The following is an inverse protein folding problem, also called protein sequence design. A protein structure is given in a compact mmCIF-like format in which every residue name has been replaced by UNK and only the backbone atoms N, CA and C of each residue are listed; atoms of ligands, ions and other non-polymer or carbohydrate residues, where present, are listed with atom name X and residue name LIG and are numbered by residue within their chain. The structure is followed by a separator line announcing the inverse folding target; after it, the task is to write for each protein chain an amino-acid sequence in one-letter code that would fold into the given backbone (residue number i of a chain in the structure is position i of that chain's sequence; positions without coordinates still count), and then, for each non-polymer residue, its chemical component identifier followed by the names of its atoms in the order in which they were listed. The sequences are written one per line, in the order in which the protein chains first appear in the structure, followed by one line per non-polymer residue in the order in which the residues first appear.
data_IF_987576744860
#
_entry.id   IF_987576744860
#
_cell.length_a   1.000
_cell.length_b   1.000
_cell.length_c   1.000
_cell.angle_alpha   90.00
_cell.angle_beta   90.00
_cell.angle_gamma   90.00
#
_symmetry.space_group_name_H-M   'P 1'
#
loop_
_entity.id
_entity.type
_entity.pdbx_description
1 polymer ?
#
# COMPACT_ATOMS: atom_id res chain seq x y z
N UNK A 1 -12.02 -2.95 13.57
CA UNK A 1 -11.97 -2.96 12.29
C UNK A 1 -10.73 -2.20 12.01
N UNK A 2 -10.23 -2.98 10.64
CA UNK A 2 -8.58 -2.70 9.96
C UNK A 2 -9.07 -1.15 9.20
N UNK A 3 -8.06 -0.85 8.99
CA UNK A 3 -8.11 0.33 8.03
C UNK A 3 -7.38 -0.29 6.99
N UNK A 4 -6.68 -1.11 6.53
CA UNK A 4 -6.29 -1.61 5.62
C UNK A 4 -7.32 -2.09 4.96
N UNK A 5 -7.77 -1.96 3.53
CA UNK A 5 -8.89 -2.55 2.73
C UNK A 5 -7.95 -3.12 1.55
N UNK A 6 -9.08 -4.21 1.44
CA UNK A 6 -8.59 -5.38 0.24
C UNK A 6 -9.14 -4.65 -0.68
N UNK A 7 -8.12 -4.59 -1.84
CA UNK A 7 -8.62 -3.78 -3.21
C UNK A 7 -8.76 -4.96 -4.48
N UNK A 8 -8.97 -5.01 -5.42
CA UNK A 8 -8.92 -5.60 -6.57
C UNK A 8 -8.96 -5.13 -8.06
N UNK A 9 -8.95 -5.58 -9.02
CA UNK A 9 -8.54 -5.54 -10.33
C UNK A 9 -9.80 -4.34 -10.83
N UNK A 10 -11.16 -5.10 -10.00
CA UNK A 10 -11.91 -4.09 -10.88
C UNK A 10 -12.49 -2.85 -9.63
N UNK A 11 -11.84 -3.20 -8.63
CA UNK A 11 -12.03 -1.86 -7.76
C UNK A 11 -10.57 -1.06 -7.25
N UNK A 12 -9.59 -0.77 -8.36
CA UNK A 12 -8.29 -0.54 -7.90
C UNK A 12 -8.45 1.03 -8.60
N UNK A 13 -9.28 1.08 -9.89
CA UNK A 13 -9.76 2.86 -10.16
C UNK A 13 -10.33 3.67 -9.14
N UNK A 14 -11.74 3.13 -8.63
CA UNK A 14 -12.15 4.07 -7.69
C UNK A 14 -11.16 3.83 -6.15
N UNK A 15 -10.78 2.80 -5.76
CA UNK A 15 -9.95 2.78 -4.57
C UNK A 15 -8.37 3.51 -4.29
N UNK A 16 -8.32 3.41 -5.69
CA UNK A 16 -6.48 3.76 -5.36
C UNK A 16 -6.26 5.08 -6.53
N UNK A 17 -6.76 4.79 -7.93
CA UNK A 17 -6.09 5.79 -9.13
C UNK A 17 -7.15 7.15 -8.69
N UNK A 18 -8.37 7.25 -8.55
CA UNK A 18 -9.13 8.02 -8.15
C UNK A 18 -9.19 8.59 -7.08
N UNK A 19 -8.02 8.53 -5.48
CA UNK A 19 -8.26 8.63 -5.04
C UNK A 19 -7.40 10.07 -4.40
N UNK A 20 -8.63 11.16 -3.78
CA UNK A 20 -7.94 12.33 -3.38
C UNK A 20 -6.62 12.55 -2.53
N UNK A 21 -6.22 11.69 -1.82
CA UNK A 21 -5.35 11.24 -0.70
C UNK A 21 -4.35 10.24 -1.26
N UNK A 22 -3.12 10.02 -1.26
CA UNK A 22 -1.83 9.26 -1.42
C UNK A 22 -2.91 7.86 -1.20
N UNK A 23 -2.21 6.54 -1.64
CA UNK A 23 -2.11 5.22 -1.60
C UNK A 23 -1.56 4.68 -0.79
N UNK A 24 -1.24 3.97 -0.27
CA UNK A 24 0.24 2.89 -0.22
C UNK A 24 -0.92 1.55 -0.49
N UNK A 25 -0.59 0.76 -1.56
CA UNK A 25 -0.81 -0.39 -1.98
C UNK A 25 0.34 -1.13 -1.59
N UNK A 26 -0.22 -2.19 -0.65
CA UNK A 26 0.73 -3.49 0.04
C UNK A 26 0.26 -4.98 -1.09
N UNK A 27 1.51 -5.39 -1.77
CA UNK A 27 1.17 -6.47 -2.90
C UNK A 27 1.58 -7.52 -1.86
N UNK A 28 1.10 -8.44 -1.37
CA UNK A 28 1.24 -9.58 -0.49
C UNK A 28 1.21 -11.05 -1.56
N UNK A 29 1.14 -11.95 -0.39
CA UNK A 29 0.66 -13.34 -0.47
C UNK A 29 0.80 -13.98 0.74
N UNK A 30 -0.64 -15.19 0.72
CA UNK A 30 -1.10 -15.41 1.91
C UNK A 30 0.35 -16.20 2.67
N UNK A 31 0.86 -17.27 1.57
CA UNK A 31 2.11 -17.79 2.02
C UNK A 31 3.47 -17.33 2.55
N UNK A 32 3.59 -15.81 2.33
CA UNK A 32 4.48 -15.00 2.58
C UNK A 32 4.96 -14.31 4.55
N UNK A 33 5.93 -14.89 4.27
CA UNK A 33 6.34 -14.37 6.09
C UNK A 33 6.55 -13.41 5.98
N UNK A 34 7.18 -12.81 5.72
CA UNK A 34 7.52 -11.06 5.94
C UNK A 34 6.45 -10.17 5.28
N UNK A 35 5.20 -10.71 4.61
CA UNK A 35 4.05 -9.59 4.46
C UNK A 35 3.12 -10.07 5.79
N UNK A 36 3.41 -11.22 6.03
CA UNK A 36 2.39 -11.43 7.70
C UNK A 36 2.99 -10.12 8.95
N UNK A 37 4.61 -10.16 8.85
CA UNK A 37 5.05 -9.92 9.77
C UNK A 37 5.14 -8.25 9.51
N UNK A 38 4.61 -7.78 8.17
CA UNK A 38 4.50 -6.54 8.13
C UNK A 38 3.04 -5.89 8.78
N UNK A 39 1.97 -6.41 8.99
CA UNK A 39 0.56 -6.69 9.33
C UNK A 39 0.77 -5.04 10.68
N UNK A 40 1.40 -5.76 11.36
CA UNK A 40 1.19 -4.74 12.55
C UNK A 40 1.69 -3.27 12.20
N UNK A 41 2.80 -3.17 11.97
CA UNK A 41 3.64 -1.81 11.29
C UNK A 41 2.49 -1.62 10.51
N UNK A 42 2.28 -1.58 9.68
CA UNK A 42 1.16 -1.28 8.40
C UNK A 42 -0.20 -0.80 9.35
N UNK A 43 -0.67 -1.81 10.32
CA UNK A 43 -1.88 -0.95 11.00
C UNK A 43 -1.61 0.27 11.61
N UNK A 44 -0.74 0.14 12.33
CA UNK A 44 -0.45 1.63 13.45
C UNK A 44 -0.24 2.41 12.47
N UNK A 45 0.80 2.55 10.80
CA UNK A 45 0.68 3.45 9.68
C UNK A 45 -0.42 4.21 9.43
N UNK A 46 -1.43 2.96 9.03
CA UNK A 46 -2.90 3.37 8.75
C UNK A 46 -3.44 4.27 9.49
N UNK A 47 -3.10 3.80 11.68
CA UNK A 47 -4.01 5.00 11.85
C UNK A 47 -3.34 6.27 12.46
N UNK A 48 -1.78 6.39 12.21
CA UNK A 48 -1.29 7.17 12.20
C UNK A 48 -1.53 8.57 11.53
N UNK A 49 -1.80 7.72 9.82
CA UNK A 49 -1.87 8.67 8.82
C UNK A 49 -3.57 8.32 7.97
N UNK A 50 -4.44 8.21 8.97
CA UNK A 50 -5.61 8.14 8.56
C UNK A 50 -5.97 9.87 8.15
N UNK A 51 -7.04 9.65 7.14
CA UNK A 51 -6.98 10.88 6.06
C UNK A 51 -6.41 11.69 5.81
N UNK A 52 -4.79 11.02 5.72
CA UNK A 52 -3.86 12.04 4.90
C UNK A 52 -3.17 10.68 3.83
N UNK A 53 -3.10 9.69 4.06
CA UNK A 53 -2.93 8.53 3.22
C UNK A 53 -3.90 7.58 3.66
N UNK A 54 -4.16 6.90 2.50
CA UNK A 54 -5.30 5.58 2.40
C UNK A 54 -3.91 4.42 2.52
N UNK A 55 -4.35 2.98 2.82
CA UNK A 55 -3.76 1.60 2.84
C UNK A 55 -4.78 0.86 2.44
N UNK A 56 -4.03 0.12 1.57
CA UNK A 56 -4.84 -1.13 0.68
C UNK A 56 -4.02 -1.95 0.36
N UNK A 57 -4.59 -3.10 0.64
CA UNK A 57 -3.75 -4.11 0.22
C UNK A 57 -4.27 -5.39 -1.10
N UNK A 58 -3.17 -5.91 -1.87
CA UNK A 58 -3.55 -6.52 -3.00
C UNK A 58 -2.35 -8.02 -3.04
N UNK A 59 -3.79 -9.36 -3.15
CA UNK A 59 -3.29 -10.30 -3.11
C UNK A 59 -3.04 -10.77 -4.63
N UNK A 60 -1.51 -10.75 -5.15
CA UNK A 60 -0.95 -11.40 -6.25
C UNK A 60 -1.48 -12.42 -6.92
N UNK A 61 -1.65 -13.19 -5.94
CA UNK A 61 -2.59 -14.51 -6.45
C UNK A 61 -3.82 -14.46 -6.86
N UNK A 62 -4.57 -13.84 -6.43
CA UNK A 62 -5.97 -13.06 -6.45
C UNK A 62 -6.05 -12.01 -7.74
N UNK A 63 -5.21 -11.66 -7.74
CA UNK A 63 -5.23 -10.39 -8.54
C UNK A 63 -3.90 -10.40 -9.41
N UNK A 64 -3.50 -11.45 -10.20
CA UNK A 64 -2.10 -11.29 -10.90
C UNK A 64 -1.97 -9.98 -12.21
N UNK A 65 -2.80 -9.48 -12.84
CA UNK A 65 -2.78 -8.57 -13.60
C UNK A 65 -2.55 -7.12 -12.63
N UNK A 66 -2.76 -7.03 -11.72
CA UNK A 66 -1.95 -5.83 -11.01
C UNK A 66 -1.10 -6.01 -10.62
N UNK A 67 -0.22 -7.06 -10.35
CA UNK A 67 1.14 -7.08 -9.64
C UNK A 67 2.04 -7.00 -11.41
N UNK A 68 1.22 -7.74 -12.24
CA UNK A 68 2.26 -7.57 -13.34
C UNK A 68 1.68 -5.92 -13.84
N UNK A 69 1.03 -5.33 -13.91
CA UNK A 69 1.04 -3.74 -14.29
C UNK A 69 2.50 -2.97 -13.69
N UNK A 70 2.51 -3.34 -12.44
CA UNK A 70 3.13 -2.58 -11.86
C UNK A 70 4.77 -3.49 -11.35
N UNK A 71 4.65 -4.36 -12.30
CA UNK A 71 5.56 -5.39 -12.35
C UNK A 71 6.36 -5.49 -10.62
N UNK A 72 5.68 -6.14 -10.33
CA UNK A 72 5.27 -6.71 -8.77
C UNK A 72 5.95 -7.90 -9.31
N UNK A 73 7.42 -8.16 -8.45
CA UNK A 73 7.79 -9.61 -8.44
C UNK A 73 8.28 -10.25 -7.55
N UNK A 74 8.58 -9.98 -6.49
CA UNK A 74 8.49 -10.41 -4.97
C UNK A 74 7.74 -9.81 -4.05
N UNK A 75 7.21 -10.59 -2.86
CA UNK A 75 6.34 -9.84 -1.99
C UNK A 75 7.01 -10.00 -0.36
N UNK A 76 6.77 -8.92 0.38
CA UNK A 76 5.64 -7.91 -0.01
C UNK A 76 6.56 -6.90 -0.87
N UNK A 77 5.79 -5.88 -1.84
CA UNK A 77 6.10 -4.69 -2.32
C UNK A 77 5.06 -3.33 -1.95
N UNK A 78 5.38 -2.38 -1.81
CA UNK A 78 4.55 -1.44 -1.40
C UNK A 78 5.05 -0.36 -2.23
N UNK A 79 3.59 0.04 -2.66
CA UNK A 79 3.89 0.99 -4.05
C UNK A 79 2.92 2.58 -3.38
N UNK A 80 3.40 3.32 -3.03
CA UNK A 80 2.78 4.68 -3.09
C UNK A 80 2.30 5.38 -4.24
N UNK A 81 0.83 5.58 -4.10
CA UNK A 81 0.34 6.02 -5.80
C UNK A 81 -0.20 7.51 -4.95
N UNK A 82 0.11 8.42 -6.04
CA UNK A 82 -0.10 9.22 -5.80
C UNK A 82 -1.05 10.36 -7.06
N UNK A 83 -1.91 10.88 -7.60
CA UNK A 83 -2.32 11.54 -8.56
C UNK A 83 -2.25 10.40 -9.53
N UNK A 84 -2.38 9.22 -9.63
CA UNK A 84 -2.48 8.30 -10.40
C UNK A 84 -1.50 7.72 -10.66
N UNK A 85 -0.40 8.69 -10.13
CA UNK A 85 1.06 8.08 -10.64
C UNK A 85 1.99 7.14 -9.62
N UNK A 86 2.84 6.40 -9.51
CA UNK A 86 3.50 5.50 -8.52
C UNK A 86 5.01 6.78 -8.40
N UNK A 87 4.45 6.87 -6.96
CA UNK A 87 5.28 8.37 -6.35
C UNK A 87 6.64 7.27 -5.55
N UNK A 88 6.64 6.51 -4.71
CA UNK A 88 7.24 5.56 -4.06
C UNK A 88 7.65 4.31 -4.02
N UNK A 89 8.44 3.30 -4.40
CA UNK A 89 8.24 1.58 -4.10
C UNK A 89 9.25 1.17 -2.88
N UNK A 90 8.89 0.51 -2.28
CA UNK A 90 10.14 -0.24 -2.33
C UNK A 90 9.75 -1.64 -1.28
N UNK A 91 10.48 -2.72 -1.05
CA UNK A 91 10.32 -3.71 -0.93
C UNK A 91 10.81 -4.43 0.23
N UNK A 92 10.36 -5.80 0.87
CA UNK A 92 10.52 -6.25 1.88
C UNK A 92 9.74 -6.14 3.14
N UNK A 93 10.20 -6.62 4.51
CA UNK A 93 9.25 -6.47 5.34
C UNK A 93 9.70 -4.97 6.21
N UNK A 94 8.15 -4.27 6.03
CA UNK A 94 8.22 -3.03 6.45
C UNK A 94 8.04 -3.15 7.84
N UNK A 95 8.46 -1.75 8.73
CA UNK A 95 8.73 -1.62 9.82
C UNK A 95 8.28 -0.23 9.69
N UNK A 96 7.54 0.42 11.17
CA UNK A 96 7.08 1.25 11.96
C UNK A 96 7.89 2.63 10.78
N UNK A 97 9.57 2.11 11.51
CA UNK A 97 10.12 3.37 10.81
C UNK A 97 10.19 4.01 9.78
N UNK A 98 10.23 2.35 8.76
CA UNK A 98 10.68 2.96 7.52
C UNK A 98 9.25 3.21 6.58
N UNK A 99 8.36 2.61 7.12
CA UNK A 99 6.70 3.78 6.33
C UNK A 99 6.85 4.83 7.47
N UNK A 100 7.28 5.26 8.24
CA UNK A 100 7.27 6.52 8.88
C UNK A 100 8.39 7.73 7.63
N UNK A 101 9.26 7.15 7.58
CA UNK A 101 10.23 7.84 6.45
C UNK A 101 9.63 8.13 5.37
N UNK A 102 9.07 7.17 4.50
CA UNK A 102 8.82 7.02 3.33
C UNK A 102 7.20 7.74 3.30
N UNK A 103 6.62 7.35 4.29
CA UNK A 103 5.19 8.27 3.93
C UNK A 103 5.54 9.78 4.72
N UNK A 104 5.93 10.17 5.77
CA UNK A 104 5.59 11.34 5.91
C UNK A 104 5.80 12.64 5.15
N UNK A 105 6.95 12.48 3.65
CA UNK A 105 6.96 13.56 2.95
C UNK A 105 5.51 14.03 2.31
N UNK A 106 4.33 12.83 2.45
CA UNK A 106 3.54 12.61 1.62
C UNK A 106 2.01 12.83 2.50
N UNK A 107 2.59 13.14 4.06
CA UNK A 107 0.99 13.50 4.94
C UNK A 107 0.69 14.43 4.54
N UNK A 108 -0.29 15.07 5.33
CA UNK A 108 -0.23 16.88 5.26
C UNK A 108 -1.53 17.15 4.02
N UNK A 109 -1.16 16.64 2.94
CA UNK A 109 -2.05 16.89 1.60
C UNK A 109 -2.08 17.78 0.76
N UNK A 110 -1.95 18.60 1.73
CA UNK A 110 -2.36 20.32 0.85
C UNK A 110 -1.40 21.25 1.03
N UNK A 111 -0.10 20.87 0.85
CA UNK A 111 1.36 21.57 0.76
C UNK A 111 1.61 21.81 -0.59
#
# INVERSE_FOLDING_TARGET
MSLLKITTVDRFEDDVLSSSIPVLVDFHASWCGPCKASVPALEDAAREFEGEIAFVKVDIEQEPKLAETYGVRSVPTFILIKDREEAERFMGQASRGKLASVLEPYAGGSQ
#
